data_IF_098370611232
#
_entry.id   IF_098370611232
#
_cell.length_a   1.000
_cell.length_b   1.000
_cell.length_c   1.000
_cell.angle_alpha   90.00
_cell.angle_beta   90.00
_cell.angle_gamma   90.00
#
_symmetry.space_group_name_H-M   'P 1'
#
loop_
_entity.id
_entity.type
_entity.pdbx_description
1 polymer ?
#
# COMPACT_ATOMS: atom_id res chain seq x y z
N UNK A 1 6.08 15.88 -15.96
CA UNK A 1 5.40 14.38 -16.64
C UNK A 1 6.15 13.48 -16.88
N UNK A 2 6.12 12.23 -16.03
CA UNK A 2 6.72 10.77 -16.41
C UNK A 2 6.62 10.79 -17.91
N UNK A 3 8.52 9.98 -18.47
CA UNK A 3 8.52 9.45 -19.55
C UNK A 3 8.54 8.25 -19.55
N UNK A 4 8.95 7.27 -18.49
CA UNK A 4 9.44 6.09 -18.28
C UNK A 4 9.36 5.49 -17.69
N UNK A 5 8.35 4.54 -17.19
CA UNK A 5 7.83 3.61 -15.83
C UNK A 5 8.57 2.28 -15.81
N UNK A 6 9.02 2.12 -14.66
CA UNK A 6 9.24 0.67 -14.33
C UNK A 6 7.82 0.28 -13.12
N UNK A 7 7.26 -0.93 -13.11
CA UNK A 7 5.89 -1.48 -12.68
C UNK A 7 6.56 -2.50 -11.73
N UNK A 8 6.31 -2.36 -10.36
CA UNK A 8 7.08 -3.61 -9.59
C UNK A 8 5.16 -4.19 -9.10
N UNK A 9 4.89 -5.38 -9.80
CA UNK A 9 3.89 -5.95 -9.14
C UNK A 9 2.74 -5.42 -10.59
N UNK A 10 3.11 -6.22 -11.59
CA UNK A 10 2.51 -5.34 -12.91
C UNK A 10 0.97 -6.03 -12.89
N UNK A 11 1.10 -7.45 -12.50
CA UNK A 11 -0.23 -8.56 -12.92
C UNK A 11 -1.24 -8.08 -11.46
N UNK A 12 -1.04 -7.64 -10.97
CA UNK A 12 -1.92 -7.40 -9.30
C UNK A 12 -2.70 -6.11 -9.47
N UNK A 13 -3.67 -5.35 -8.71
CA UNK A 13 -4.49 -4.57 -9.16
C UNK A 13 -4.32 -3.60 -9.42
N UNK A 14 -3.19 -3.11 -8.17
CA UNK A 14 -2.85 -1.39 -9.01
C UNK A 14 -2.07 -1.59 -10.04
N UNK A 15 -0.90 -2.53 -10.74
CA UNK A 15 -0.22 -2.46 -11.66
C UNK A 15 -1.05 -2.47 -12.98
N UNK A 16 -2.10 -3.38 -13.26
CA UNK A 16 -3.13 -3.54 -13.96
C UNK A 16 -3.49 -2.48 -14.03
N UNK A 17 -4.30 -1.29 -13.25
CA UNK A 17 -4.80 0.08 -13.18
C UNK A 17 -3.71 0.89 -13.44
N UNK A 18 -2.37 0.92 -13.34
CA UNK A 18 -1.23 1.74 -13.59
C UNK A 18 -1.29 1.47 -15.30
N UNK A 19 -1.13 0.52 -15.91
CA UNK A 19 -1.24 -0.04 -17.08
C UNK A 19 -2.33 0.53 -18.21
N UNK A 20 -3.76 0.28 -17.22
CA UNK A 20 -4.70 0.75 -17.97
C UNK A 20 -4.48 2.63 -18.09
N UNK A 21 -4.12 3.28 -16.89
CA UNK A 21 -3.84 4.53 -17.26
C UNK A 21 -2.77 4.87 -18.07
N UNK A 22 -1.41 4.19 -18.29
CA UNK A 22 -0.35 4.18 -19.48
C UNK A 22 -1.17 3.87 -20.42
N UNK A 23 -1.88 2.91 -20.81
CA UNK A 23 -2.43 3.10 -22.41
C UNK A 23 -2.84 4.49 -23.10
N UNK A 24 -3.30 5.25 -21.50
CA UNK A 24 -4.26 6.26 -22.40
C UNK A 24 -3.79 7.46 -22.45
N UNK A 25 -2.45 7.42 -21.89
CA UNK A 25 -1.43 8.75 -21.15
C UNK A 25 -0.21 8.65 -23.09
N UNK A 26 -0.86 9.21 -23.72
CA UNK A 26 0.21 9.24 -24.31
C UNK A 26 2.07 9.88 -24.11
N UNK A 27 3.19 8.65 -24.55
CA UNK A 27 4.27 9.40 -24.29
C UNK A 27 4.64 8.85 -23.17
N UNK A 28 4.22 7.89 -22.29
CA UNK A 28 4.62 6.86 -21.31
C UNK A 28 4.87 5.90 -21.83
N UNK A 29 6.50 5.10 -21.61
CA UNK A 29 6.55 3.69 -22.01
C UNK A 29 7.04 3.38 -20.83
N UNK A 30 7.29 1.79 -20.54
CA UNK A 30 7.00 0.84 -19.92
C UNK A 30 8.49 0.72 -19.94
N UNK A 31 9.58 0.49 -18.97
CA UNK A 31 11.03 0.63 -18.63
C UNK A 31 10.69 -1.16 -18.62
N UNK A 32 10.41 -1.36 -17.33
CA UNK A 32 10.55 -3.05 -16.49
C UNK A 32 8.80 -3.29 -16.21
N UNK A 33 8.67 -4.52 -16.28
CA UNK A 33 7.17 -5.10 -15.34
C UNK A 33 7.19 -6.05 -15.26
N UNK A 34 7.31 -6.68 -13.03
CA UNK A 34 7.71 -7.14 -12.90
C UNK A 34 6.05 -8.47 -12.49
N UNK A 35 6.30 -9.28 -12.01
CA UNK A 35 4.75 -10.21 -11.30
C UNK A 35 5.11 -11.73 -10.51
N UNK A 36 5.17 -11.60 -9.89
CA UNK A 36 4.02 -13.41 -9.15
C UNK A 36 4.77 -14.14 -10.22
N UNK A 37 3.56 -15.39 -10.31
CA UNK A 37 3.78 -16.41 -10.82
C UNK A 37 2.37 -16.46 -12.08
N UNK A 38 1.99 -15.25 -12.88
CA UNK A 38 1.10 -15.24 -13.53
C UNK A 38 1.87 -14.81 -14.82
N UNK A 39 2.16 -15.79 -15.48
CA UNK A 39 3.01 -16.00 -16.97
C UNK A 39 1.98 -15.52 -17.91
N UNK A 40 0.91 -15.87 -17.85
CA UNK A 40 0.09 -15.75 -19.18
C UNK A 40 -0.22 -13.89 -19.05
N UNK A 41 -0.69 -13.44 -18.26
CA UNK A 41 -0.99 -11.83 -17.82
C UNK A 41 0.36 -11.15 -17.98
N UNK A 42 1.40 -11.84 -17.56
CA UNK A 42 2.50 -11.08 -18.14
C UNK A 42 2.91 -11.28 -19.20
N UNK A 43 2.84 -12.19 -19.69
CA UNK A 43 3.35 -12.16 -21.31
C UNK A 43 1.88 -11.59 -22.17
N UNK A 44 1.31 -11.19 -21.85
CA UNK A 44 -0.35 -10.41 -22.61
C UNK A 44 0.63 -9.06 -22.17
N UNK A 45 0.83 -8.57 -21.42
CA UNK A 45 1.20 -7.32 -20.78
C UNK A 45 2.72 -6.76 -21.31
N UNK A 46 3.88 -7.65 -21.95
CA UNK A 46 5.14 -7.94 -22.44
C UNK A 46 4.10 -7.41 -24.00
N UNK A 47 3.89 -8.62 -24.64
CA UNK A 47 3.31 -8.17 -25.99
C UNK A 47 2.60 -6.64 -26.04
N UNK A 48 2.23 -6.17 -25.43
CA UNK A 48 1.21 -4.75 -25.11
C UNK A 48 2.13 -3.97 -25.38
N UNK A 49 3.03 -3.36 -24.02
CA UNK A 49 4.00 -2.69 -23.64
C UNK A 49 5.46 -2.37 -24.17
N UNK A 50 5.58 -3.42 -24.48
CA UNK A 50 7.07 -3.78 -25.13
C UNK A 50 8.27 -3.60 -23.97
N UNK A 51 7.89 -3.93 -23.03
CA UNK A 51 8.98 -3.20 -21.64
C UNK A 51 10.73 -4.02 -22.00
N UNK A 52 11.56 -3.18 -21.72
CA UNK A 52 12.99 -3.86 -21.60
C UNK A 52 13.56 -5.04 -20.91
N UNK A 53 12.44 -4.71 -20.22
CA UNK A 53 12.53 -5.72 -19.13
C UNK A 53 11.59 -6.56 -18.14
N UNK A 54 11.16 -8.07 -18.33
CA UNK A 54 10.42 -8.68 -17.52
C UNK A 54 10.78 -9.44 -16.69
N UNK A 55 10.24 -9.11 -15.07
CA UNK A 55 10.96 -10.16 -14.14
C UNK A 55 10.06 -11.08 -13.89
N UNK A 56 9.74 -12.54 -12.84
CA UNK A 56 9.23 -13.04 -12.54
C UNK A 56 9.83 -13.95 -11.35
N UNK A 57 8.93 -14.16 -10.25
CA UNK A 57 8.99 -14.12 -8.78
C UNK A 57 9.57 -15.47 -8.71
N UNK A 58 10.03 -16.26 -9.76
CA UNK A 58 10.77 -17.59 -9.94
C UNK A 58 11.14 -18.40 -11.34
N UNK A 59 12.38 -18.96 -11.08
CA UNK A 59 13.15 -19.38 -12.06
C UNK A 59 12.41 -20.04 -13.17
N UNK A 60 11.32 -20.99 -12.45
CA UNK A 60 10.31 -21.61 -13.51
C UNK A 60 9.56 -20.81 -14.25
N UNK A 61 8.99 -19.64 -13.83
CA UNK A 61 7.92 -19.00 -14.24
C UNK A 61 8.74 -18.29 -15.23
N UNK A 62 9.71 -17.81 -14.99
CA UNK A 62 10.52 -16.94 -15.60
C UNK A 62 10.68 -17.77 -16.91
N UNK A 63 11.20 -19.04 -17.19
CA UNK A 63 11.31 -19.99 -18.28
C UNK A 63 10.57 -19.69 -18.74
N UNK A 64 9.18 -19.53 -18.21
CA UNK A 64 7.50 -20.32 -19.00
C UNK A 64 7.31 -18.82 -19.87
N UNK A 65 7.23 -17.87 -19.27
CA UNK A 65 7.75 -16.58 -19.72
C UNK A 65 8.67 -16.22 -20.75
N UNK A 66 9.61 -16.58 -21.07
CA UNK A 66 10.44 -16.63 -21.85
C UNK A 66 10.36 -17.18 -23.21
N UNK A 67 9.53 -18.92 -22.94
CA UNK A 67 9.07 -19.44 -24.13
C UNK A 67 8.08 -18.55 -24.46
N UNK A 68 6.88 -18.03 -23.88
CA UNK A 68 5.79 -17.42 -24.24
C UNK A 68 5.90 -16.19 -24.89
N UNK A 69 7.27 -15.22 -25.00
CA UNK A 69 7.37 -13.97 -25.25
C UNK A 69 8.37 -14.64 -26.66
N UNK A 70 9.24 -15.51 -26.95
CA UNK A 70 10.29 -15.61 -27.60
C UNK A 70 10.12 -15.35 -28.97
N UNK A 71 10.91 -14.23 -29.88
CA UNK A 71 10.89 -13.49 -30.54
C UNK A 71 10.81 -11.82 -30.39
N UNK A 72 10.32 -11.49 -29.00
CA UNK A 72 9.97 -9.73 -28.63
C UNK A 72 11.18 -10.06 -27.89
N UNK A 73 11.92 -8.33 -28.23
CA UNK A 73 12.80 -8.33 -27.73
C UNK A 73 13.28 -7.52 -26.27
N UNK A 74 12.76 -8.48 -25.25
CA UNK A 74 12.52 -8.05 -24.27
C UNK A 74 13.33 -9.43 -23.25
N UNK A 75 14.21 -8.87 -22.55
CA UNK A 75 15.10 -9.74 -21.14
C UNK A 75 14.30 -10.19 -20.38
N UNK A 76 14.13 -11.30 -20.06
CA UNK A 76 13.40 -11.85 -18.96
C UNK A 76 14.24 -12.05 -17.58
N UNK A 77 14.50 -11.85 -16.25
CA UNK A 77 14.80 -12.01 -15.00
C UNK A 77 13.75 -12.70 -14.32
N UNK A 78 14.69 -13.21 -13.03
CA UNK A 78 13.90 -13.35 -11.69
C UNK A 78 14.03 -13.06 -10.42
N UNK A 79 13.63 -13.60 -9.26
CA UNK A 79 13.81 -13.44 -8.24
C UNK A 79 14.16 -11.75 -7.39
N UNK A 80 14.81 -11.56 -6.44
CA UNK A 80 15.05 -10.93 -5.87
C UNK A 80 15.93 -9.69 -6.88
N UNK A 81 17.04 -10.47 -7.44
CA UNK A 81 17.94 -9.56 -8.19
C UNK A 81 17.04 -8.68 -9.34
N UNK A 82 16.37 -9.69 -9.99
CA UNK A 82 15.97 -9.23 -10.99
C UNK A 82 14.52 -8.07 -10.61
N UNK A 83 14.38 -8.49 -9.24
CA UNK A 83 13.24 -6.89 -9.00
C UNK A 83 13.77 -5.82 -8.66
N UNK A 84 15.32 -5.89 -7.81
CA UNK A 84 16.38 -4.41 -7.91
C UNK A 84 16.43 -4.11 -8.96
N UNK A 85 16.83 -4.97 -10.24
CA UNK A 85 17.61 -4.03 -11.31
C UNK A 85 15.84 -3.82 -12.03
N UNK A 86 14.58 -3.96 -12.33
CA UNK A 86 13.45 -3.19 -12.55
C UNK A 86 13.41 -2.18 -12.19
N UNK A 87 13.68 -1.95 -10.52
CA UNK A 87 13.46 -0.56 -9.79
C UNK A 87 14.25 0.14 -9.69
N UNK A 88 15.58 0.15 -10.15
CA UNK A 88 17.35 0.44 -10.40
C UNK A 88 17.40 0.93 -12.25
N UNK A 89 16.38 0.50 -12.91
CA UNK A 89 16.11 0.93 -14.17
C UNK A 89 17.10 2.24 -14.55
N UNK A 90 18.27 2.37 -15.96
CA UNK A 90 18.31 3.79 -15.79
C UNK A 90 17.36 4.30 -16.71
N UNK A 91 16.44 3.77 -17.89
CA UNK A 91 15.44 4.38 -18.80
C UNK A 91 14.35 4.62 -18.08
N UNK A 92 14.09 4.52 -16.68
CA UNK A 92 12.74 4.36 -16.01
C UNK A 92 12.93 6.16 -14.95
N UNK A 93 12.03 6.68 -15.13
CA UNK A 93 12.27 8.20 -14.18
C UNK A 93 11.21 7.80 -13.33
N UNK A 94 10.11 7.20 -13.21
CA UNK A 94 9.16 6.59 -11.85
C UNK A 94 9.38 4.99 -12.07
N UNK A 95 8.98 4.70 -10.57
CA UNK A 95 8.87 3.37 -10.22
C UNK A 95 7.56 3.38 -9.39
N UNK A 96 6.77 2.60 -9.79
CA UNK A 96 5.12 1.88 -9.22
C UNK A 96 5.53 0.90 -8.66
N UNK A 97 5.11 0.63 -7.24
CA UNK A 97 5.63 -0.11 -5.83
C UNK A 97 4.23 -0.59 -5.97
N UNK A 98 3.74 -1.44 -6.74
CA UNK A 98 2.42 -2.08 -6.39
C UNK A 98 2.90 -3.70 -6.04
N UNK A 99 3.63 -4.16 -5.35
CA UNK A 99 4.08 -5.19 -4.74
C UNK A 99 3.76 -5.09 -3.21
N UNK A 100 3.08 -6.62 -2.68
CA UNK A 100 2.31 -6.80 -1.41
C UNK A 100 3.52 -6.85 -0.65
N UNK A 101 3.41 -6.53 0.64
CA UNK A 101 3.83 -6.86 2.04
C UNK A 101 5.77 -6.30 2.04
N UNK A 102 6.92 -7.10 2.52
CA UNK A 102 8.24 -7.18 2.63
C UNK A 102 9.24 -6.95 1.81
N UNK A 103 8.79 -7.61 0.64
CA UNK A 103 9.35 -7.81 -0.69
C UNK A 103 9.55 -6.69 -1.33
N UNK A 104 8.51 -5.29 -0.95
CA UNK A 104 8.77 -4.14 -1.80
C UNK A 104 9.93 -2.98 -1.38
N UNK A 105 9.94 -3.44 0.56
CA UNK A 105 11.12 -2.40 0.46
C UNK A 105 12.84 -2.35 -0.10
N UNK A 106 13.15 -3.24 -0.28
CA UNK A 106 14.43 -3.08 -0.86
C UNK A 106 14.33 -2.73 -2.12
N UNK A 107 13.39 -3.15 -3.01
CA UNK A 107 13.41 -2.30 -4.44
C UNK A 107 13.44 -0.90 -4.18
N UNK A 108 12.40 -0.55 -3.33
CA UNK A 108 11.85 1.02 -3.19
C UNK A 108 13.23 1.40 -2.84
N UNK A 109 13.96 0.91 -2.09
CA UNK A 109 14.97 1.65 -1.36
C UNK A 109 16.26 2.14 -2.57
N UNK A 110 16.03 0.85 -3.80
CA UNK A 110 17.22 0.65 -5.10
C UNK A 110 16.67 2.03 -5.54
N UNK A 111 15.38 2.21 -5.94
CA UNK A 111 14.64 2.81 -7.02
C UNK A 111 15.05 4.37 -6.02
N UNK A 112 15.02 4.70 -4.92
CA UNK A 112 15.50 6.07 -4.26
C UNK A 112 16.66 6.19 -4.54
N UNK A 113 17.42 5.26 -4.45
CA UNK A 113 19.13 5.19 -4.51
C UNK A 113 19.23 5.98 -6.18
N UNK A 114 18.35 5.45 -6.98
CA UNK A 114 18.59 5.74 -8.39
C UNK A 114 17.90 6.91 -8.92
N UNK A 115 17.41 7.36 -7.57
CA UNK A 115 16.74 9.04 -7.87
C UNK A 115 15.85 9.16 -8.43
N UNK A 116 14.61 8.15 -8.78
CA UNK A 116 13.74 7.68 -9.30
C UNK A 116 12.98 8.51 -9.00
N UNK A 117 11.45 8.78 -9.10
CA UNK A 117 10.50 9.17 -8.56
C UNK A 117 9.55 7.89 -8.47
N UNK A 118 8.81 7.94 -6.70
CA UNK A 118 8.61 6.43 -6.33
C UNK A 118 6.84 6.61 -5.93
N UNK A 119 6.17 6.06 -7.45
CA UNK A 119 4.54 5.73 -6.85
C UNK A 119 4.27 5.09 -5.74
N UNK A 120 3.95 5.14 -4.47
CA UNK A 120 4.35 4.74 -3.83
C UNK A 120 2.60 3.64 -3.02
N UNK A 121 2.57 2.03 -3.54
CA UNK A 121 1.03 1.55 -3.55
C UNK A 121 1.87 0.66 -2.74
N UNK A 122 2.79 0.35 -2.01
CA UNK A 122 3.31 -0.66 -1.36
C UNK A 122 3.20 0.36 0.55
N UNK A 123 2.18 0.13 1.36
CA UNK A 123 1.99 0.97 2.33
C UNK A 123 3.40 0.16 3.43
N UNK A 124 3.59 -1.05 3.05
CA UNK A 124 4.09 -1.53 4.51
C UNK A 124 5.90 -1.47 4.44
N UNK A 125 6.19 -0.74 3.56
CA UNK A 125 7.60 -0.05 2.92
C UNK A 125 7.78 1.26 4.22
N UNK A 126 6.82 2.19 4.08
CA UNK A 126 6.51 3.00 4.97
C UNK A 126 6.33 2.50 6.78
N UNK A 127 5.75 1.28 7.03
CA UNK A 127 5.16 1.16 7.79
C UNK A 127 6.15 0.28 8.29
N UNK A 128 7.05 -0.44 8.07
CA UNK A 128 8.55 -1.05 8.89
C UNK A 128 9.57 -0.14 8.40
N UNK A 129 9.45 0.54 7.85
CA UNK A 129 11.31 0.86 7.39
C UNK A 129 11.23 2.42 7.43
N UNK A 130 9.84 3.04 7.70
CA UNK A 130 9.43 4.67 6.98
C UNK A 130 10.40 5.51 7.60
N UNK A 131 11.30 5.57 8.50
CA UNK A 131 12.29 6.45 8.86
C UNK A 131 13.25 6.09 7.55
N UNK A 132 13.98 5.09 8.08
CA UNK A 132 15.20 4.68 6.81
C UNK A 132 14.68 5.63 5.41
N UNK A 133 13.17 4.73 4.87
CA UNK A 133 12.91 5.20 3.24
C UNK A 133 13.07 6.79 3.37
N UNK A 134 12.48 7.32 4.14
CA UNK A 134 12.54 8.82 4.30
C UNK A 134 13.58 9.35 4.02
N UNK A 135 14.55 8.89 5.17
CA UNK A 135 15.70 9.42 5.48
C UNK A 135 16.44 9.57 3.96
N UNK A 136 16.86 8.23 3.29
CA UNK A 136 16.80 7.54 1.83
C UNK A 136 16.42 8.79 1.05
N UNK A 137 15.09 8.66 1.11
CA UNK A 137 14.34 9.49 -0.37
C UNK A 137 14.89 11.22 0.21
N UNK A 138 15.26 11.77 0.86
CA UNK A 138 16.09 12.93 1.09
C UNK A 138 16.82 13.49 1.18
N UNK A 139 17.80 11.90 1.48
CA UNK A 139 19.54 11.90 1.01
C UNK A 139 19.87 11.69 -0.56
N UNK A 140 18.96 11.55 -1.38
CA UNK A 140 19.12 10.94 -2.88
C UNK A 140 17.59 11.78 -3.35
N UNK A 141 17.58 12.90 -2.84
CA UNK A 141 16.29 13.76 -3.51
C UNK A 141 15.25 12.94 -4.31
N UNK A 142 14.80 11.60 -4.08
CA UNK A 142 14.04 10.92 -4.89
C UNK A 142 12.70 11.42 -3.90
N UNK A 143 11.50 11.75 -5.20
CA UNK A 143 10.11 12.14 -4.62
C UNK A 143 9.25 11.22 -4.35
N UNK A 144 8.91 10.76 -3.60
CA UNK A 144 7.92 10.00 -3.24
C UNK A 144 6.51 10.26 -3.67
N UNK A 145 5.69 9.81 -4.45
CA UNK A 145 4.06 10.64 -4.80
C UNK A 145 3.25 8.83 -3.81
N UNK A 146 2.33 9.16 -3.20
CA UNK A 146 1.62 8.26 -2.71
C UNK A 146 0.31 7.92 -3.88
N UNK A 147 0.49 6.16 -3.95
CA UNK A 147 -1.04 6.06 -4.82
C UNK A 147 -1.86 5.75 -3.59
N UNK A 148 -1.89 4.85 -2.65
CA UNK A 148 -2.73 4.25 -1.68
C UNK A 148 -3.95 5.87 -1.50
N UNK A 149 -5.13 5.74 -1.45
CA UNK A 149 -6.18 6.67 -1.91
C UNK A 149 -5.98 7.85 -0.67
N UNK A 150 -6.05 7.13 0.28
CA UNK A 150 -6.29 8.23 2.02
C UNK A 150 -5.08 9.25 1.52
N UNK A 151 -3.48 8.83 1.44
CA UNK A 151 -2.40 9.33 1.34
C UNK A 151 -2.31 10.29 0.62
N UNK A 152 -2.97 9.87 -1.11
CA UNK A 152 -3.10 10.57 -2.02
C UNK A 152 -4.23 11.69 -1.45
N UNK A 153 -5.34 11.59 -0.78
CA UNK A 153 -6.09 12.30 -1.03
C UNK A 153 -5.10 13.23 0.02
N UNK A 154 -4.65 13.26 0.92
CA UNK A 154 -4.15 14.27 2.04
C UNK A 154 -2.43 14.76 1.03
N UNK A 155 -1.89 14.34 0.53
CA UNK A 155 -1.45 14.58 -0.39
C UNK A 155 -1.76 15.81 -1.32
N UNK A 156 -3.01 16.01 -1.90
CA UNK A 156 -3.72 17.07 -2.68
C UNK A 156 -4.10 17.73 -1.91
N UNK A 157 -4.59 18.15 -0.68
CA UNK A 157 -5.13 18.70 0.45
C UNK A 157 -3.57 19.64 0.52
N UNK A 158 -2.93 18.89 0.76
CA UNK A 158 -1.29 20.04 0.91
C UNK A 158 -0.81 20.64 0.19
N UNK A 159 -1.34 20.36 -1.47
CA UNK A 159 -0.42 21.20 -2.48
C UNK A 159 -0.58 22.94 -2.02
N UNK A 160 -1.43 23.32 -1.05
CA UNK A 160 -0.98 24.63 -1.27
C UNK A 160 -0.72 25.24 0.10
N UNK A 161 -0.14 23.69 0.72
CA UNK A 161 0.04 24.12 2.74
C UNK A 161 1.56 24.89 2.28
N UNK A 162 1.84 25.94 2.98
CA UNK A 162 3.58 26.94 2.86
C UNK A 162 4.30 25.79 4.20
N UNK A 163 3.34 25.60 5.28
CA UNK A 163 4.10 24.89 6.10
C UNK A 163 3.38 23.70 6.87
N UNK A 164 4.26 22.73 7.49
CA UNK A 164 3.18 21.95 8.29
C UNK A 164 2.97 22.38 9.59
N UNK A 165 3.59 23.26 10.08
CA UNK A 165 2.99 23.92 10.97
C UNK A 165 1.84 24.45 10.92
N UNK A 166 1.13 24.77 9.60
CA UNK A 166 -0.24 24.67 9.59
C UNK A 166 -1.61 23.56 9.57
N UNK A 167 -0.44 22.70 9.84
CA UNK A 167 -1.55 21.31 10.10
C UNK A 167 -1.62 20.95 11.02
N UNK A 168 -2.95 21.05 11.87
CA UNK A 168 -3.34 20.50 12.85
C UNK A 168 -3.66 19.48 13.22
N UNK A 169 -4.17 18.47 12.37
CA UNK A 169 -4.28 16.94 12.11
C UNK A 169 -4.36 16.44 10.76
N UNK A 170 -4.72 15.40 10.26
CA UNK A 170 -4.64 14.40 9.41
C UNK A 170 -5.96 13.46 9.64
N UNK A 171 -6.95 13.45 9.00
CA UNK A 171 -8.11 12.65 9.43
C UNK A 171 -8.23 11.71 7.90
N UNK A 172 -7.36 10.19 8.61
CA UNK A 172 -7.86 9.53 7.64
C UNK A 172 -9.00 8.97 7.37
N UNK A 173 -10.03 8.36 6.72
CA UNK A 173 -11.47 8.06 6.27
C UNK A 173 -11.23 6.45 5.78
N UNK A 174 -12.20 5.51 6.40
CA UNK A 174 -12.23 4.38 5.94
C UNK A 174 -13.74 3.68 5.66
N UNK A 175 -13.96 2.50 5.21
CA UNK A 175 -15.25 1.88 4.86
C UNK A 175 -15.77 1.60 6.14
N UNK A 176 -14.83 1.18 7.17
CA UNK A 176 -14.96 0.78 8.55
C UNK A 176 -15.54 -1.35 8.05
N UNK A 177 -15.33 -1.73 6.33
CA UNK A 177 -15.14 -2.81 6.10
C UNK A 177 -16.60 -3.44 6.56
N UNK A 178 -16.66 -4.93 5.92
CA UNK A 178 -17.81 -5.46 5.43
C UNK A 178 -18.63 -6.18 7.23
N UNK A 179 -17.84 -5.59 8.05
CA UNK A 179 -18.56 -6.16 9.73
C UNK A 179 -18.77 -4.67 10.19
N UNK A 180 -18.45 -4.03 9.41
CA UNK A 180 -19.12 -2.83 10.61
C UNK A 180 -20.39 -2.80 11.32
N UNK A 181 -20.20 -2.26 12.83
CA UNK A 181 -21.84 -2.69 13.45
C UNK A 181 -21.73 -3.58 14.02
N UNK A 182 -21.05 -4.68 13.89
CA UNK A 182 -20.83 -6.40 14.38
C UNK A 182 -19.88 -6.49 15.38
N UNK A 183 -20.09 -7.20 17.00
CA UNK A 183 -19.85 -7.23 18.06
C UNK A 183 -18.82 -8.32 18.06
N UNK A 184 -17.47 -8.61 19.10
CA UNK A 184 -16.93 -9.48 19.24
C UNK A 184 -17.61 -10.87 19.19
N UNK A 185 -18.96 -11.33 19.78
CA UNK A 185 -19.54 -13.02 19.29
C UNK A 185 -19.49 -12.94 17.75
N UNK A 186 -19.98 -12.46 17.42
CA UNK A 186 -20.44 -12.37 15.81
C UNK A 186 -19.54 -12.30 15.10
N UNK A 187 -18.34 -11.83 15.61
CA UNK A 187 -17.14 -11.78 14.52
C UNK A 187 -16.61 -13.19 14.75
N UNK A 188 -16.66 -13.79 15.98
CA UNK A 188 -15.60 -15.22 15.76
C UNK A 188 -16.48 -16.87 14.92
N UNK A 189 -17.55 -15.63 14.30
CA UNK A 189 -18.45 -16.88 13.72
C UNK A 189 -18.53 -16.96 11.97
N UNK A 190 -17.26 -15.29 11.93
CA UNK A 190 -17.73 -14.92 10.34
C UNK A 190 -16.59 -15.82 9.50
N UNK A 191 -16.61 -16.21 7.93
CA UNK A 191 -15.79 -16.88 7.15
C UNK A 191 -15.33 -15.94 6.42
N UNK A 192 -13.94 -16.59 5.70
CA UNK A 192 -13.03 -16.30 4.75
C UNK A 192 -14.04 -15.35 3.67
N UNK A 193 -14.65 -16.25 3.00
CA UNK A 193 -15.88 -15.79 2.20
C UNK A 193 -16.44 -14.42 2.71
N UNK A 194 -16.85 -14.48 4.25
CA UNK A 194 -17.45 -12.88 4.64
C UNK A 194 -16.45 -11.70 4.64
N UNK A 195 -15.19 -12.12 5.19
CA UNK A 195 -14.52 -11.22 5.47
C UNK A 195 -14.00 -10.53 3.96
N UNK A 196 -14.12 -11.18 2.21
CA UNK A 196 -13.73 -10.84 1.31
C UNK A 196 -14.90 -9.89 0.68
N UNK A 197 -15.65 -9.49 1.28
CA UNK A 197 -16.96 -8.73 1.04
C UNK A 197 -16.96 -7.44 1.55
N UNK A 198 -15.52 -6.64 0.37
CA UNK A 198 -15.63 -5.19 0.59
C UNK A 198 -17.28 -4.54 0.04
N UNK A 199 -17.07 -3.48 0.49
CA UNK A 199 -18.55 -2.74 0.69
C UNK A 199 -18.58 -2.12 -1.13
N UNK A 200 -17.16 -0.92 -1.29
CA UNK A 200 -17.27 -0.24 -2.25
C UNK A 200 -16.06 -0.63 -3.22
N UNK A 201 -15.04 -1.39 -2.59
CA UNK A 201 -13.92 -1.63 -3.31
C UNK A 201 -13.32 -3.02 -3.74
N UNK A 202 -12.82 -3.25 -5.02
CA UNK A 202 -12.19 -4.74 -5.42
C UNK A 202 -10.69 -4.56 -5.29
N UNK A 203 -10.40 -5.58 -3.97
CA UNK A 203 -8.86 -4.88 -3.71
C UNK A 203 -8.23 -6.65 -3.35
N UNK A 204 -7.21 -6.61 -3.61
CA UNK A 204 -6.71 -8.27 -3.22
C UNK A 204 -6.78 -9.05 -1.93
N UNK A 205 -7.09 -10.33 -1.59
CA UNK A 205 -7.71 -10.58 -0.58
C UNK A 205 -6.66 -10.42 0.49
N UNK A 206 -5.54 -10.26 1.15
CA UNK A 206 -4.53 -9.39 2.04
C UNK A 206 -5.54 -8.28 2.33
N UNK A 207 -5.22 -7.22 1.83
CA UNK A 207 -6.03 -6.13 2.25
C UNK A 207 -7.16 -5.75 2.68
N UNK A 208 -8.39 -6.96 1.97
CA UNK A 208 -9.45 -6.97 2.27
C UNK A 208 -9.66 -7.22 3.79
N UNK A 209 -8.99 -8.40 3.90
CA UNK A 209 -9.13 -8.84 5.42
C UNK A 209 -8.88 -8.34 6.29
N UNK A 210 -7.31 -7.22 5.85
CA UNK A 210 -7.17 -6.05 7.08
C UNK A 210 -7.79 -5.00 6.70
N UNK A 211 -8.76 -4.78 6.14
CA UNK A 211 -9.90 -3.55 5.92
C UNK A 211 -10.94 -4.19 6.75
N UNK A 212 -11.28 -5.43 7.14
CA UNK A 212 -12.50 -6.39 8.07
C UNK A 212 -11.98 -6.11 9.20
N UNK A 213 -10.88 -6.21 9.57
CA UNK A 213 -9.90 -6.22 10.47
C UNK A 213 -9.81 -4.79 11.35
N UNK A 214 -10.03 -3.55 10.35
CA UNK A 214 -9.06 -2.20 10.81
C UNK A 214 -8.03 -2.25 10.96
N UNK A 215 -6.93 -3.38 10.62
CA UNK A 215 -5.90 -3.32 10.36
C UNK A 215 -5.01 -2.25 9.64
N UNK A 216 -6.23 -2.57 8.15
CA UNK A 216 -5.68 -1.72 7.35
C UNK A 216 -4.93 0.01 7.41
N UNK A 217 -6.54 0.34 8.17
CA UNK A 217 -6.30 1.57 8.90
C UNK A 217 -5.41 2.14 9.70
N UNK A 218 -5.01 1.15 10.32
CA UNK A 218 -3.42 1.15 11.42
C UNK A 218 -2.19 1.12 11.05
N UNK A 219 -2.44 0.72 9.56
CA UNK A 219 -0.87 0.68 8.66
C UNK A 219 -1.06 2.35 8.08
N UNK A 220 -2.17 2.44 7.75
CA UNK A 220 -2.22 4.03 7.28
C UNK A 220 -2.16 4.52 7.89
N UNK A 221 -2.12 5.23 9.11
CA UNK A 221 -1.98 5.67 10.32
C UNK A 221 -0.30 5.40 10.32
N UNK A 222 0.24 4.72 10.59
CA UNK A 222 1.98 4.19 10.88
C UNK A 222 2.30 5.22 9.50
N UNK A 223 1.95 4.92 7.62
CA UNK A 223 2.41 5.64 7.32
C UNK A 223 1.93 7.08 6.63
N UNK A 224 1.13 7.50 7.26
CA UNK A 224 0.56 8.95 7.34
C UNK A 224 1.91 9.86 8.29
N UNK A 225 2.02 8.98 9.76
CA UNK A 225 3.04 9.58 9.95
C UNK A 225 4.26 9.73 9.46
N UNK A 226 4.56 8.93 8.92
CA UNK A 226 5.96 8.78 8.32
C UNK A 226 6.13 9.70 7.10
N UNK A 227 5.23 9.46 6.13
CA UNK A 227 5.18 10.24 4.92
C UNK A 227 4.77 11.30 5.10
N UNK A 228 4.06 11.91 5.96
CA UNK A 228 3.60 13.45 6.30
C UNK A 228 4.83 14.13 7.48
N UNK A 229 5.46 13.48 8.40
CA UNK A 229 6.53 13.27 8.79
C UNK A 229 5.31 14.44 10.23
N UNK A 230 4.55 13.73 10.74
CA UNK A 230 3.43 14.45 11.58
C UNK A 230 3.54 13.43 13.05
N UNK A 231 3.24 14.00 14.39
CA UNK A 231 3.18 12.70 15.41
C UNK A 231 1.99 12.37 15.23
N UNK A 232 1.72 10.89 16.04
CA UNK A 232 0.39 10.06 15.91
C UNK A 232 -0.87 10.94 16.42
N UNK A 233 -0.47 11.64 17.26
CA UNK A 233 -1.74 12.42 18.00
C UNK A 233 -2.19 13.23 16.84
N UNK A 234 -1.53 13.71 15.74
CA UNK A 234 -1.62 14.22 14.57
C UNK A 234 -2.80 13.42 13.54
N UNK A 235 -2.80 12.24 13.49
CA UNK A 235 -3.45 11.41 12.66
C UNK A 235 -4.68 10.76 13.62
N UNK A 236 -5.94 10.93 13.02
CA UNK A 236 -7.12 10.79 13.45
C UNK A 236 -7.99 9.71 12.11
N UNK A 237 -8.78 9.02 12.66
CA UNK A 237 -9.17 8.09 12.16
C UNK A 237 -10.49 8.34 12.02
N UNK A 238 -11.10 8.49 10.96
CA UNK A 238 -12.96 8.52 10.93
C UNK A 238 -13.73 7.35 10.17
N UNK A 239 -14.44 6.27 10.43
CA UNK A 239 -15.54 5.75 9.26
C UNK A 239 -16.10 6.76 8.40
N UNK A 240 -16.37 6.58 7.28
CA UNK A 240 -16.92 7.14 6.26
C UNK A 240 -17.39 5.48 5.14
N UNK A 241 -18.58 5.61 5.25
CA UNK A 241 -19.28 4.26 4.88
C UNK A 241 -19.33 3.93 3.53
N UNK A 242 -19.52 5.80 2.69
CA UNK A 242 -19.50 5.76 1.36
C UNK A 242 -18.32 5.71 0.46
N UNK A 243 -16.76 6.19 1.04
CA UNK A 243 -15.72 6.22 0.41
C UNK A 243 -15.81 6.99 -0.69
N UNK A 244 -16.15 8.05 -0.11
CA UNK A 244 -16.34 9.54 -1.43
C UNK A 244 -15.13 10.26 -0.63
N UNK A 245 -15.21 10.58 0.28
CA UNK A 245 -14.15 11.78 1.06
C UNK A 245 -13.57 10.36 1.27
N UNK A 246 -11.87 10.52 0.76
CA UNK A 246 -10.68 9.64 0.83
C UNK A 246 -10.27 10.14 1.65
N UNK A 247 -9.38 11.26 2.13
CA UNK A 247 -9.20 11.79 3.44
C UNK A 247 -9.18 13.14 3.14
N UNK A 248 -8.99 13.98 4.91
CA UNK A 248 -8.90 15.51 5.36
C UNK A 248 -8.21 15.47 5.69
N UNK A 249 -7.61 16.95 5.67
CA UNK A 249 -6.44 17.90 6.15
C UNK A 249 -7.35 19.29 7.17
N UNK A 250 -7.14 18.54 8.43
CA UNK A 250 -7.48 20.01 9.63
C UNK A 250 -6.47 20.88 9.84
N UNK A 251 -6.18 22.07 9.22
CA UNK A 251 -5.40 23.10 9.56
C UNK A 251 -5.71 24.16 10.63
N UNK A 252 -4.21 25.25 11.07
CA UNK A 252 -4.82 25.20 12.98
C UNK A 252 -5.76 26.55 12.80
N UNK A 253 -5.97 27.18 11.62
CA UNK A 253 -7.01 28.23 11.70
C UNK A 253 -8.57 27.64 11.59
N UNK A 254 -8.51 26.30 11.70
CA UNK A 254 -9.82 25.59 11.93
C UNK A 254 -10.28 25.06 10.16
N UNK A 255 -10.30 25.68 9.26
CA UNK A 255 -10.50 24.77 7.92
C UNK A 255 -10.34 23.86 7.67
N UNK A 256 -10.79 23.16 7.29
CA UNK A 256 -10.80 21.60 6.52
C UNK A 256 -10.61 21.39 5.57
N UNK A 257 -9.75 20.99 4.47
CA UNK A 257 -9.92 20.36 3.46
C UNK A 257 -10.12 18.91 3.11
N UNK A 258 -10.66 18.74 2.33
CA UNK A 258 -11.00 17.04 2.00
C UNK A 258 -11.20 16.55 0.29
N UNK A 259 -10.49 15.85 0.06
CA UNK A 259 -10.45 15.43 -1.38
C UNK A 259 -11.48 14.30 -1.26
N UNK A 260 -12.37 14.69 -2.62
CA UNK A 260 -13.28 13.97 -2.69
C UNK A 260 -13.39 13.09 -4.44
N UNK A 261 -13.60 11.88 -4.27
CA UNK A 261 -13.92 11.67 -6.14
C UNK A 261 -14.78 9.52 -5.73
N UNK A 262 -14.59 9.71 -6.37
CA UNK A 262 -15.28 7.99 -7.29
C UNK A 262 -14.23 7.20 -6.43
N UNK A 263 -14.53 5.81 -5.97
CA UNK A 263 -13.48 5.14 -5.45
C UNK A 263 -13.12 4.16 -6.59
N UNK A 264 -11.62 4.88 -7.50
CA UNK A 264 -11.17 4.34 -7.75
C UNK A 264 -9.35 4.48 -8.11
N UNK A 265 -8.66 3.62 -7.97
CA UNK A 265 -7.41 3.67 -7.71
C UNK A 265 -6.87 4.07 -8.98
N UNK A 266 -7.26 4.29 -10.13
CA UNK A 266 -6.51 5.15 -11.40
C UNK A 266 -6.41 6.80 -11.04
N UNK A 267 -7.34 7.41 -10.09
CA UNK A 267 -7.55 8.66 -9.55
C UNK A 267 -5.83 8.52 -9.32
N UNK A 268 -5.32 8.28 -8.27
CA UNK A 268 -4.26 8.47 -7.33
C UNK A 268 -3.02 8.04 -8.19
N UNK A 269 -3.32 6.80 -9.07
CA UNK A 269 -2.23 6.71 -9.91
C UNK A 269 -1.91 7.43 -11.18
N UNK A 270 -2.77 7.96 -11.74
CA UNK A 270 -2.64 8.83 -12.87
C UNK A 270 -2.25 10.02 -12.17
N UNK A 271 -1.91 10.66 -10.63
CA UNK A 271 -1.60 11.87 -10.29
C UNK A 271 -0.49 11.30 -9.91
N UNK A 272 -0.08 10.16 -9.34
CA UNK A 272 1.24 9.97 -9.21
C UNK A 272 2.63 9.93 -11.01
N UNK A 273 1.71 9.52 -11.78
CA UNK A 273 2.33 9.43 -12.96
C UNK A 273 2.64 11.15 -13.87
N UNK A 274 1.48 12.43 -13.04
CA UNK A 274 1.31 13.11 -14.43
C UNK A 274 1.65 14.30 -13.19
N UNK A 275 1.76 14.16 -11.67
CA UNK A 275 2.10 15.38 -10.79
C UNK A 275 3.39 15.90 -11.45
N UNK A 276 3.26 17.30 -11.22
CA UNK A 276 2.15 18.17 -10.53
C UNK A 276 1.22 18.70 -11.22
N UNK A 277 1.17 18.28 -12.65
CA UNK A 277 0.01 18.22 -13.50
C UNK A 277 -1.24 17.63 -13.47
N UNK A 278 -2.50 17.80 -13.73
CA UNK A 278 -3.80 17.47 -13.45
C UNK A 278 -4.68 17.13 -15.30
N UNK A 279 -4.31 16.02 -15.83
CA UNK A 279 -4.90 16.23 -16.69
C UNK A 279 -6.10 15.10 -16.96
N UNK A 280 -7.28 15.12 -18.25
CA UNK A 280 -8.44 13.97 -17.70
C UNK A 280 -8.52 13.19 -17.22
N UNK A 281 -8.69 12.42 -16.84
CA UNK A 281 -8.90 10.65 -16.12
C UNK A 281 -10.24 9.99 -16.65
N UNK A 282 -9.39 8.90 -17.27
CA UNK A 282 -10.86 8.04 -17.75
C UNK A 282 -11.91 7.48 -16.61
N UNK A 283 -11.68 7.99 -15.16
CA UNK A 283 -12.48 7.54 -14.13
C UNK A 283 -14.00 8.76 -14.18
N UNK A 284 -15.05 7.50 -13.54
CA UNK A 284 -16.62 8.48 -13.86
C UNK A 284 -16.39 9.77 -12.62
N UNK A 285 -17.02 10.87 -13.05
CA UNK A 285 -16.86 12.17 -12.53
C UNK A 285 -17.92 11.93 -11.28
N UNK A 286 -17.43 12.40 -10.06
CA UNK A 286 -18.08 12.48 -8.91
C UNK A 286 -19.18 13.52 -8.85
N UNK A 287 -20.51 13.07 -9.14
CA UNK A 287 -21.51 13.54 -9.07
C UNK A 287 -22.23 13.92 -7.61
N UNK A 288 -21.96 15.45 -7.40
CA UNK A 288 -22.26 15.39 -5.97
C UNK A 288 -23.95 15.49 -5.61
N UNK A 289 -24.93 15.66 -6.89
CA UNK A 289 -26.39 15.28 -6.34
C UNK A 289 -26.84 14.30 -6.26
N UNK A 290 -26.13 13.45 -7.01
CA UNK A 290 -26.70 12.02 -6.64
C UNK A 290 -26.15 10.86 -5.30
N UNK A 291 -24.67 11.69 -5.14
CA UNK A 291 -24.14 10.66 -4.09
C UNK A 291 -24.49 10.58 -2.77
N UNK A 292 -25.55 11.70 -2.60
CA UNK A 292 -26.32 11.07 -0.76
C UNK A 292 -25.76 11.60 0.05
N UNK A 293 -26.42 11.39 1.01
CA UNK A 293 -26.07 12.14 2.37
C UNK A 293 -24.14 11.30 2.68
N UNK A 294 -23.46 12.35 3.05
CA UNK A 294 -21.87 12.01 3.86
C UNK A 294 -22.21 11.70 5.16
N UNK A 295 -21.54 10.36 5.91
CA UNK A 295 -22.04 10.26 6.93
C UNK A 295 -20.26 9.99 7.55
N UNK A 296 -20.33 10.07 8.94
CA UNK A 296 -19.61 10.08 9.81
C UNK A 296 -19.11 9.66 10.52
N UNK A 297 -18.77 8.80 11.47
CA UNK A 297 -18.75 8.09 12.73
C UNK A 297 -17.54 7.97 13.66
N UNK A 298 -17.04 7.27 14.84
CA UNK A 298 -15.89 7.11 15.01
C UNK A 298 -15.26 5.57 15.08
N UNK A 299 -14.36 5.14 14.91
CA UNK A 299 -14.37 4.19 14.64
C UNK A 299 -14.62 3.20 15.74
N UNK A 300 -14.87 1.77 15.86
CA UNK A 300 -15.08 1.08 16.80
C UNK A 300 -13.59 -0.12 17.32
N UNK A 301 -12.99 0.54 18.27
CA UNK A 301 -12.12 -0.25 18.19
C UNK A 301 -12.14 -1.47 19.65
N UNK A 302 -12.98 -1.61 20.29
CA UNK A 302 -13.45 -2.65 21.41
C UNK A 302 -13.47 -3.64 20.26
N UNK A 303 -14.27 -4.09 19.08
CA UNK A 303 -14.85 -4.76 18.35
C UNK A 303 -13.48 -5.22 17.88
N UNK A 304 -12.99 -4.16 17.02
CA UNK A 304 -11.96 -4.09 15.84
C UNK A 304 -10.16 -3.52 16.79
N UNK A 305 -10.01 -4.29 17.06
CA UNK A 305 -8.81 -3.83 17.66
C UNK A 305 -8.10 -4.26 17.13
N UNK A 306 -7.23 -4.35 16.29
CA UNK A 306 -6.16 -4.15 15.34
C UNK A 306 -5.77 -2.73 15.20
N UNK A 307 -6.55 -2.01 14.59
CA UNK A 307 -6.48 -0.59 14.59
C UNK A 307 -5.98 0.48 16.19
N UNK A 308 -6.13 -0.11 17.28
CA UNK A 308 -5.36 0.14 18.46
C UNK A 308 -4.24 -0.60 18.77
N UNK A 309 -4.00 -1.87 18.19
CA UNK A 309 -2.64 -2.30 18.29
C UNK A 309 -1.87 -1.64 17.17
N UNK A 310 -2.20 -1.48 16.55
CA UNK A 310 -1.27 -0.59 15.52
C UNK A 310 -0.82 0.93 15.82
N UNK A 311 -1.73 1.33 16.69
CA UNK A 311 -1.23 2.89 17.17
C UNK A 311 -0.31 2.75 18.32
N UNK A 312 -0.51 1.47 19.21
CA UNK A 312 0.47 1.13 19.97
C UNK A 312 2.01 0.77 19.72
N UNK A 313 1.48 0.14 18.62
CA UNK A 313 3.20 -0.39 18.15
C UNK A 313 3.77 1.04 17.35
N UNK A 314 2.74 2.30 16.43
CA UNK A 314 3.39 3.20 15.86
C UNK A 314 4.01 3.98 17.24
N UNK A 315 3.33 4.10 18.35
CA UNK A 315 3.85 5.03 19.59
C UNK A 315 5.51 4.40 19.83
N UNK A 316 5.77 2.85 20.52
CA UNK A 316 6.26 2.43 20.51
C UNK A 316 7.68 2.40 19.75
N UNK A 317 7.05 2.29 18.40
CA UNK A 317 8.41 3.00 16.81
C UNK A 317 9.09 1.42 17.24
N UNK A 318 10.21 1.63 16.35
CA UNK A 318 11.40 0.57 16.34
C UNK A 318 11.06 -0.32 16.07
N UNK A 319 11.39 -1.84 16.00
CA UNK A 319 10.89 -2.62 15.81
C UNK A 319 9.49 -3.36 15.86
N UNK A 320 9.00 -2.56 16.37
CA UNK A 320 7.36 -3.06 16.78
C UNK A 320 6.28 -2.59 15.73
N UNK A 321 6.82 -2.11 14.97
CA UNK A 321 5.93 -1.92 13.92
C UNK A 321 6.55 -3.26 12.49
N UNK A 322 7.65 -3.22 12.16
CA UNK A 322 7.85 -4.91 10.99
C UNK A 322 7.05 -5.67 12.05
N UNK A 323 7.45 -6.08 13.50
CA UNK A 323 6.97 -7.11 14.03
C UNK A 323 5.09 -7.31 13.63
N UNK A 324 4.59 -6.49 14.03
CA UNK A 324 2.79 -5.72 13.74
C UNK A 324 3.29 -6.62 12.55
N UNK A 325 3.55 -6.25 11.62
CA UNK A 325 3.45 -6.28 10.17
C UNK A 325 3.55 -7.94 9.90
N UNK A 326 4.62 -8.32 9.84
CA UNK A 326 5.20 -10.01 9.89
C UNK A 326 3.79 -10.33 10.54
N UNK A 327 4.03 -10.37 11.79
CA UNK A 327 2.42 -11.29 12.18
C UNK A 327 1.07 -10.95 11.36
N UNK A 328 1.22 -9.66 10.80
CA UNK A 328 -0.25 -9.71 10.58
C UNK A 328 -0.35 -10.10 8.96
N UNK A 329 0.79 -10.27 8.38
CA UNK A 329 0.59 -11.29 7.20
C UNK A 329 0.80 -12.57 7.41
N UNK A 330 1.31 -13.00 7.86
CA UNK A 330 1.12 -14.49 8.61
C UNK A 330 0.08 -14.75 9.13
N UNK A 331 -0.69 -14.39 10.15
CA UNK A 331 -2.30 -14.55 10.82
C UNK A 331 -3.15 -14.28 9.56
N UNK A 332 -3.39 -13.47 8.55
CA UNK A 332 -4.05 -13.17 7.13
C UNK A 332 -3.72 -14.56 5.98
N UNK A 333 -2.72 -14.68 6.17
CA UNK A 333 -2.18 -15.97 5.31
C UNK A 333 -3.16 -17.11 5.97
N UNK A 334 -2.83 -17.50 7.15
CA UNK A 334 -3.71 -18.60 7.78
C UNK A 334 -4.89 -18.40 7.72
N UNK A 335 -5.54 -17.50 7.98
CA UNK A 335 -6.57 -16.82 7.89
C UNK A 335 -7.45 -17.39 6.41
N UNK A 336 -7.08 -16.91 5.40
CA UNK A 336 -7.12 -17.23 4.34
C UNK A 336 -7.15 -18.71 3.62
N UNK A 337 -6.08 -19.33 4.57
CA UNK A 337 -5.78 -20.62 3.91
C UNK A 337 -7.39 -21.68 5.01
N UNK A 338 -7.99 -20.98 5.72
CA UNK A 338 -8.88 -21.63 6.54
C UNK A 338 -8.45 -22.06 8.02
N UNK A 339 -6.88 -21.76 8.64
CA UNK A 339 -6.15 -22.46 9.23
C UNK A 339 -6.45 -22.22 10.39
N UNK A 340 -6.78 -20.91 10.65
CA UNK A 340 -7.74 -20.26 12.22
C UNK A 340 -8.74 -19.22 11.36
N UNK A 341 -9.47 -18.86 12.68
CA UNK A 341 -10.43 -17.83 12.51
C UNK A 341 -10.18 -16.40 12.43
N UNK A 342 -11.31 -15.70 12.33
CA UNK A 342 -11.30 -14.34 11.62
C UNK A 342 -10.70 -13.60 13.29
N UNK A 343 -11.08 -13.72 14.24
CA UNK A 343 -10.55 -12.80 15.23
C UNK A 343 -9.29 -13.48 15.86
N UNK A 344 -8.62 -14.70 15.78
CA UNK A 344 -7.45 -15.07 16.09
C UNK A 344 -6.40 -14.19 14.96
N UNK A 345 -6.73 -13.62 14.10
CA UNK A 345 -6.00 -12.95 13.26
C UNK A 345 -5.44 -11.60 14.51
N UNK A 346 -6.34 -10.77 15.16
CA UNK A 346 -5.97 -10.13 16.40
C UNK A 346 -5.26 -10.92 17.72
N UNK A 347 -5.23 -11.74 17.86
CA UNK A 347 -4.95 -13.04 19.51
C UNK A 347 -3.40 -12.92 19.08
N UNK A 348 -3.65 -13.59 17.74
CA UNK A 348 -1.93 -14.17 16.89
C UNK A 348 -1.31 -13.19 17.35
N UNK A 349 -1.02 -11.89 16.43
CA UNK A 349 -0.51 -11.06 15.92
C UNK A 349 -0.15 -9.77 17.72
N UNK A 350 -1.48 -9.96 18.22
CA UNK A 350 -1.07 -9.05 19.37
C UNK A 350 -0.27 -9.90 20.64
N UNK A 351 -0.12 -11.41 20.28
CA UNK A 351 0.87 -12.50 21.59
C UNK A 351 2.11 -12.62 20.53
N UNK A 352 2.20 -12.18 19.92
CA UNK A 352 3.40 -12.44 18.59
C UNK A 352 4.61 -10.99 18.89
N UNK A 353 4.42 -9.61 18.66
CA UNK A 353 5.02 -8.62 18.66
C UNK A 353 5.67 -8.65 19.94
N UNK A 354 5.11 -9.23 21.22
CA UNK A 354 6.25 -8.95 22.51
C UNK A 354 7.17 -9.52 22.29
N UNK A 355 7.11 -10.89 21.62
CA UNK A 355 7.68 -12.12 21.35
C UNK A 355 9.45 -11.72 20.67
N UNK A 356 9.34 -10.32 19.93
CA UNK A 356 10.22 -9.90 18.94
C UNK A 356 11.41 -8.83 19.93
N UNK A 357 12.70 -9.03 19.40
CA UNK A 357 13.10 -8.31 20.13
C UNK A 357 13.10 -6.80 19.79
N UNK A 358 13.13 -5.78 20.78
CA UNK A 358 12.86 -4.60 20.77
C UNK A 358 14.29 -3.69 20.31
N UNK A 359 14.07 -3.05 18.86
CA UNK A 359 15.60 -2.59 19.02
C UNK A 359 15.24 -0.73 18.12
N UNK A 360 14.85 -0.01 18.82
CA UNK A 360 14.31 1.45 19.13
C UNK A 360 14.90 2.31 17.51
N UNK A 361 16.19 1.69 16.86
CA UNK A 361 16.54 2.24 15.75
C UNK A 361 17.16 1.46 14.86
N UNK A 362 16.63 0.45 14.85
CA UNK A 362 17.00 -1.07 13.51
C UNK A 362 17.33 -0.59 12.72
N UNK A 363 18.76 -1.17 12.16
CA UNK A 363 19.01 -1.32 11.05
C UNK A 363 18.28 -2.23 9.37
N UNK A 364 18.59 -2.13 8.17
CA UNK A 364 17.41 -3.02 7.33
C UNK A 364 17.46 -4.20 7.62
N UNK A 365 18.57 -4.93 7.62
CA UNK A 365 18.48 -6.24 8.44
C UNK A 365 17.53 -6.81 10.05
N UNK A 366 17.89 -6.04 10.69
CA UNK A 366 17.13 -6.00 11.80
C UNK A 366 15.75 -6.18 11.90
N UNK A 367 15.14 -4.87 10.34
CA UNK A 367 13.88 -4.87 10.28
C UNK A 367 13.29 -6.33 9.51
N UNK A 368 14.12 -6.59 8.74
CA UNK A 368 13.79 -7.83 8.10
C UNK A 368 13.83 -8.81 8.81
N UNK A 369 14.80 -9.08 10.10
CA UNK A 369 14.39 -9.85 10.82
C UNK A 369 13.84 -9.83 12.15
N UNK A 370 13.21 -8.85 12.40
CA UNK A 370 11.60 -8.75 13.05
C UNK A 370 10.42 -9.37 12.46
N UNK A 371 10.46 -9.01 11.21
CA UNK A 371 9.18 -9.74 10.51
C UNK A 371 9.55 -10.69 10.47
N UNK A 372 10.57 -11.59 10.05
CA UNK A 372 11.09 -12.98 10.13
C UNK A 372 10.22 -13.88 11.67
N UNK A 373 10.97 -13.45 12.40
CA UNK A 373 10.56 -13.61 14.09
C UNK A 373 9.14 -13.49 13.87
N UNK A 374 8.80 -12.38 14.13
CA UNK A 374 7.01 -12.23 14.34
C UNK A 374 6.34 -13.01 13.53
N UNK A 375 6.77 -13.73 12.22
CA UNK A 375 6.11 -14.72 10.78
C UNK A 375 6.02 -16.12 11.94
N UNK A 376 7.04 -16.29 12.49
CA UNK A 376 7.33 -17.63 13.38
C UNK A 376 6.60 -17.58 14.47
N UNK A 377 6.31 -16.44 15.32
CA UNK A 377 5.53 -16.61 16.66
C UNK A 377 4.63 -16.40 16.06
N UNK A 378 4.01 -15.97 15.15
CA UNK A 378 2.23 -16.75 14.84
C UNK A 378 2.25 -18.15 14.52
N UNK A 379 3.00 -18.63 13.74
CA UNK A 379 3.11 -20.03 13.68
C UNK A 379 3.35 -20.77 15.22
N UNK A 380 3.77 -20.47 16.20
CA UNK A 380 4.46 -21.19 16.98
C UNK A 380 3.33 -21.15 18.44
N UNK A 381 2.48 -20.09 18.42
CA UNK A 381 0.67 -20.03 18.55
C UNK A 381 -0.17 -19.83 18.17
N UNK A 382 -0.35 -21.10 16.98
CA UNK A 382 -1.33 -21.33 16.45
C UNK A 382 -1.85 -22.39 16.58
#
# INVERSE_FOLDING_TARGET
MVQCVSILGSTGSIGRQSLDIIRRLPGIRVAALTAGTNVERMAQQCREFSPKLAVMATQEAAQALAERIKGLPIRVNFGEAGLMEAASMADADCVITAVVGMVGLKPTLAAIRAKKRIGLANKETLVCAGGLVMAEAEKYGAEIVPVDSEHSAIFQCLMGCGSRKEIRRLILTCSGGPFFGMTCPQLETVTRADALKHPNWKMGAKITVDCATLMNKGLEVIEAMRLYRLPLEQVDVVIHRQSIVHSMVEFTDGAVMAQMGTPDMRLPIQLALTYPERIPSPVERLDLLSCGPLTFSPPDTENFPCLALARDCAKAGGTACPAMNGANEEAVAMFLNDEIGFYDIYRLVNAAVPQVPFIADPTLEQILEADRLAREAVRANS
#
